data_IF_020067531047
#
_entry.id   IF_020067531047
#
_cell.length_a   1.000
_cell.length_b   1.000
_cell.length_c   1.000
_cell.angle_alpha   90.00
_cell.angle_beta   90.00
_cell.angle_gamma   90.00
#
_symmetry.space_group_name_H-M   'P 1'
#
loop_
_entity.id
_entity.type
_entity.pdbx_description
1 polymer ?
#
# COMPACT_ATOMS: atom_id res chain seq x y z
N UNK A 1 -73.64 40.18 -18.65
CA UNK A 1 -72.57 41.12 -18.98
C UNK A 1 -71.87 41.34 -19.53
N UNK A 2 -72.00 42.20 -20.19
CA UNK A 2 -70.88 43.36 -22.03
C UNK A 2 -69.47 42.60 -21.60
N UNK A 3 -68.91 41.75 -22.78
CA UNK A 3 -67.76 42.30 -23.91
C UNK A 3 -66.58 42.65 -23.42
N UNK A 4 -65.32 42.52 -24.12
CA UNK A 4 -65.01 41.68 -25.38
C UNK A 4 -63.27 41.55 -25.59
N UNK A 5 -63.11 40.47 -26.33
CA UNK A 5 -62.43 40.95 -27.49
C UNK A 5 -60.87 40.22 -27.10
N UNK A 6 -60.64 39.42 -28.22
CA UNK A 6 -59.31 39.53 -29.24
C UNK A 6 -58.92 38.26 -29.65
N UNK A 7 -59.09 38.42 -31.65
CA UNK A 7 -58.64 37.50 -32.41
C UNK A 7 -57.07 38.04 -32.48
N UNK A 8 -56.53 36.42 -32.83
CA UNK A 8 -55.16 37.26 -33.68
C UNK A 8 -54.93 35.52 -34.40
N UNK A 9 -55.29 35.23 -35.87
CA UNK A 9 -54.79 34.07 -36.54
C UNK A 9 -53.42 34.65 -36.95
N UNK A 10 -52.83 33.29 -36.94
CA UNK A 10 -51.04 33.65 -37.64
C UNK A 10 -50.79 32.29 -38.82
N UNK A 11 -50.99 32.63 -39.60
CA UNK A 11 -50.81 31.55 -41.18
C UNK A 11 -49.16 30.86 -40.90
N UNK A 12 -49.51 29.33 -41.58
CA UNK A 12 -48.26 28.79 -41.37
C UNK A 12 -47.11 28.97 -43.00
N UNK A 13 -46.39 29.11 -42.51
CA UNK A 13 -45.32 29.48 -43.30
C UNK A 13 -43.90 28.87 -42.89
N UNK A 14 -43.83 27.40 -44.03
CA UNK A 14 -42.66 26.66 -44.06
C UNK A 14 -41.79 27.53 -45.25
N UNK A 15 -40.56 27.77 -44.62
CA UNK A 15 -39.02 28.28 -45.36
C UNK A 15 -38.16 27.01 -45.12
N UNK A 16 -37.72 26.15 -46.41
CA UNK A 16 -36.94 25.15 -46.43
C UNK A 16 -35.82 26.37 -46.68
N UNK A 17 -34.60 26.26 -45.92
CA UNK A 17 -33.39 26.90 -46.77
C UNK A 17 -32.23 25.62 -46.42
N UNK A 18 -32.02 25.52 -47.73
CA UNK A 18 -30.66 24.47 -48.79
C UNK A 18 -29.37 25.11 -47.81
N UNK A 19 -28.79 24.49 -47.01
CA UNK A 19 -27.54 24.88 -46.67
C UNK A 19 -26.63 23.48 -47.63
N UNK A 20 -25.60 24.12 -48.80
CA UNK A 20 -25.11 23.26 -49.00
C UNK A 20 -23.78 23.19 -48.57
N UNK A 21 -23.21 21.57 -48.62
CA UNK A 21 -22.44 21.02 -48.21
C UNK A 21 -21.26 21.47 -48.34
N UNK A 22 -20.49 21.61 -47.41
CA UNK A 22 -19.27 22.07 -47.76
C UNK A 22 -18.34 20.83 -46.86
N UNK A 23 -17.55 20.20 -48.15
CA UNK A 23 -16.82 18.47 -47.41
C UNK A 23 -15.27 19.10 -46.85
N UNK A 24 -14.87 19.49 -45.89
CA UNK A 24 -13.86 20.20 -45.47
C UNK A 24 -12.89 18.69 -45.30
N UNK A 25 -11.95 18.45 -46.35
CA UNK A 25 -10.91 17.08 -45.95
C UNK A 25 -9.67 17.91 -45.02
N UNK A 26 -10.10 17.92 -43.87
CA UNK A 26 -9.09 18.13 -42.85
C UNK A 26 -8.77 16.83 -42.71
N UNK A 27 -7.26 17.16 -43.00
CA UNK A 27 -5.83 15.88 -42.38
C UNK A 27 -5.96 16.40 -41.28
N UNK A 28 -6.44 15.08 -40.65
CA UNK A 28 -6.41 15.04 -39.31
C UNK A 28 -4.46 14.89 -38.90
N UNK A 29 -4.11 15.33 -38.00
CA UNK A 29 -2.83 14.94 -37.47
C UNK A 29 -3.25 13.89 -37.00
N UNK A 30 -2.63 12.41 -37.18
CA UNK A 30 -2.39 11.28 -36.68
C UNK A 30 -2.11 11.63 -35.61
N UNK A 31 -2.41 11.90 -34.59
CA UNK A 31 -2.46 11.46 -32.56
C UNK A 31 -1.98 9.84 -32.48
N UNK A 32 -0.56 10.34 -32.84
CA UNK A 32 0.05 9.08 -31.82
C UNK A 32 -1.00 8.78 -30.59
N UNK A 33 -1.14 7.57 -30.65
CA UNK A 33 -1.86 7.11 -29.60
C UNK A 33 -0.76 6.29 -28.97
N UNK A 34 -0.13 7.45 -27.78
CA UNK A 34 0.65 6.73 -26.53
C UNK A 34 -0.63 6.15 -26.28
N UNK A 35 -0.39 4.92 -26.49
CA UNK A 35 -1.01 3.75 -25.34
C UNK A 35 -0.90 3.24 -24.63
N UNK A 36 -1.18 4.52 -23.20
CA UNK A 36 -1.19 4.11 -21.86
C UNK A 36 -2.67 4.11 -21.20
N UNK A 37 -3.38 3.29 -22.51
CA UNK A 37 -4.70 2.95 -21.55
C UNK A 37 -4.14 2.13 -20.78
N UNK A 38 -4.06 2.57 -19.50
CA UNK A 38 -3.37 1.61 -18.38
C UNK A 38 -3.72 0.44 -17.90
N UNK A 39 -2.80 -0.26 -18.13
CA UNK A 39 -2.69 -1.65 -17.84
C UNK A 39 -3.53 -2.06 -16.26
N UNK A 40 -3.78 -0.77 -15.41
CA UNK A 40 -4.68 -1.04 -14.11
C UNK A 40 -5.73 -0.20 -14.58
N UNK A 41 -6.72 -0.50 -13.84
CA UNK A 41 -8.15 0.33 -14.65
C UNK A 41 -9.67 -0.90 -14.35
N UNK A 42 -9.26 -2.24 -13.70
CA UNK A 42 -10.36 -2.39 -13.48
C UNK A 42 -11.20 -2.16 -12.31
N UNK A 43 -12.34 -2.50 -12.13
CA UNK A 43 -13.23 -2.54 -11.34
C UNK A 43 -13.27 -3.19 -10.18
N UNK A 44 -12.50 -3.84 -9.93
CA UNK A 44 -12.15 -5.41 -8.86
C UNK A 44 -12.70 -4.50 -7.68
N UNK A 45 -13.07 -5.10 -7.11
CA UNK A 45 -13.74 -4.50 -5.46
C UNK A 45 -12.65 -4.96 -4.86
N UNK A 46 -12.26 -3.73 -3.94
CA UNK A 46 -10.78 -4.02 -2.81
C UNK A 46 -10.92 -4.20 -1.71
N UNK A 47 -9.92 -4.40 -1.72
CA UNK A 47 -10.04 -5.38 0.65
C UNK A 47 -10.70 -4.59 1.31
N UNK A 48 -11.14 -4.46 2.31
CA UNK A 48 -11.56 -3.69 3.51
C UNK A 48 -10.32 -2.97 3.55
N UNK A 49 -8.68 -3.46 3.58
CA UNK A 49 -7.72 -2.63 4.00
C UNK A 49 -7.62 -1.60 2.94
N UNK A 50 -7.38 -1.97 1.53
CA UNK A 50 -6.90 -1.10 0.70
C UNK A 50 -8.28 -0.04 -0.48
N UNK A 51 -9.68 -0.26 0.66
CA UNK A 51 -10.56 0.51 1.00
C UNK A 51 -10.40 1.98 1.27
N UNK A 52 -9.42 1.92 2.60
CA UNK A 52 -8.78 3.10 3.35
C UNK A 52 -8.31 4.01 2.34
N UNK A 53 -7.09 3.62 1.08
CA UNK A 53 -6.84 4.23 0.45
C UNK A 53 -7.05 5.97 0.03
N UNK A 54 -8.08 5.63 0.16
CA UNK A 54 -9.22 7.03 -0.66
C UNK A 54 -10.06 7.71 0.81
N UNK A 55 -9.81 7.01 2.09
CA UNK A 55 -9.83 8.14 2.99
C UNK A 55 -9.42 9.18 3.21
N UNK A 56 -10.27 10.41 3.69
CA UNK A 56 -9.74 11.35 4.15
C UNK A 56 -10.09 12.27 5.39
N UNK A 57 -9.45 12.77 5.60
CA UNK A 57 -9.67 13.50 6.77
C UNK A 57 -10.14 15.26 6.81
N UNK A 58 -10.69 15.74 8.06
CA UNK A 58 -10.97 16.97 7.92
C UNK A 58 -9.76 17.37 7.74
N UNK A 59 -10.28 18.82 7.22
CA UNK A 59 -8.70 20.08 7.24
C UNK A 59 -8.67 20.47 8.19
N UNK A 60 -7.26 20.54 8.49
CA UNK A 60 -6.84 20.91 9.84
C UNK A 60 -6.89 22.54 9.63
N UNK A 61 -6.72 23.69 9.20
CA UNK A 61 -7.00 24.67 8.79
C UNK A 61 -8.86 25.16 9.05
N UNK A 62 -9.77 24.28 8.31
CA UNK A 62 -11.03 24.66 8.02
C UNK A 62 -11.68 23.08 8.30
N UNK A 63 -11.98 22.80 9.62
CA UNK A 63 -12.43 21.47 9.88
C UNK A 63 -14.28 21.13 9.01
N UNK A 64 -14.87 22.23 8.72
CA UNK A 64 -15.93 21.56 7.82
C UNK A 64 -15.90 21.62 6.43
N UNK A 65 -14.38 21.41 5.73
CA UNK A 65 -14.00 20.48 4.42
C UNK A 65 -13.23 19.53 4.72
N UNK A 66 -13.17 18.62 3.85
CA UNK A 66 -12.24 17.15 3.37
C UNK A 66 -11.08 17.87 2.84
N UNK A 67 -10.00 17.70 3.34
CA UNK A 67 -8.32 17.40 2.85
C UNK A 67 -8.56 17.24 1.61
N UNK A 68 -7.57 17.75 0.84
CA UNK A 68 -7.29 17.71 -0.67
C UNK A 68 -6.60 16.32 -1.00
N UNK A 69 -5.89 15.46 -0.60
CA UNK A 69 -5.08 14.67 0.30
C UNK A 69 -5.61 13.44 0.83
N UNK A 70 -5.60 12.04 -0.01
CA UNK A 70 -6.04 11.53 1.13
C UNK A 70 -5.12 11.15 2.37
N UNK A 71 -5.77 10.50 3.39
CA UNK A 71 -4.40 10.05 4.64
C UNK A 71 -3.48 8.90 3.95
N UNK A 72 -3.03 8.24 3.02
CA UNK A 72 -2.47 7.03 2.44
C UNK A 72 -1.63 7.88 1.89
N UNK A 73 -1.84 8.91 0.64
CA UNK A 73 -1.06 9.58 -0.10
C UNK A 73 -0.01 11.00 1.13
N UNK A 74 -0.95 11.37 1.71
CA UNK A 74 -0.20 12.30 2.77
C UNK A 74 0.92 10.79 3.49
N UNK A 75 0.65 9.72 3.52
CA UNK A 75 1.88 9.27 4.75
C UNK A 75 2.86 8.50 3.69
N UNK A 76 2.42 8.55 2.21
CA UNK A 76 3.55 7.67 1.24
C UNK A 76 4.02 8.96 1.20
N UNK A 77 3.67 10.10 0.67
CA UNK A 77 4.97 10.90 0.39
C UNK A 77 5.20 11.57 1.53
N UNK A 78 4.82 11.56 2.88
CA UNK A 78 5.65 12.03 3.70
C UNK A 78 6.77 11.13 4.43
N UNK A 79 6.66 9.78 3.88
CA UNK A 79 7.49 9.14 4.38
C UNK A 79 8.45 8.59 3.39
N UNK A 80 8.32 9.51 1.79
CA UNK A 80 9.08 10.03 0.93
C UNK A 80 8.97 8.59 -0.24
N UNK A 81 7.83 8.35 -0.08
CA UNK A 81 7.50 6.97 -0.81
C UNK A 81 6.89 6.87 -2.40
N UNK A 82 6.98 8.45 -2.62
CA UNK A 82 5.44 8.86 -3.49
C UNK A 82 6.08 7.83 -5.07
N UNK A 83 7.61 7.80 -5.33
CA UNK A 83 8.07 7.03 -6.03
C UNK A 83 7.71 5.93 -6.36
N UNK A 84 7.28 5.04 -5.57
CA UNK A 84 7.23 3.51 -5.66
C UNK A 84 6.39 3.12 -6.45
N UNK A 85 5.25 3.31 -5.69
CA UNK A 85 3.43 3.30 -7.06
C UNK A 85 3.62 3.13 -8.02
N UNK A 86 3.82 4.75 -9.02
CA UNK A 86 4.08 4.87 -10.53
C UNK A 86 5.48 3.71 -10.52
N UNK A 87 5.96 4.13 -10.54
CA UNK A 87 7.71 2.85 -10.68
C UNK A 87 7.16 1.68 -10.57
N UNK A 88 6.50 0.57 -9.37
CA UNK A 88 6.02 -0.47 -9.91
C UNK A 88 4.81 -0.82 -10.54
N UNK A 89 3.65 0.52 -10.84
CA UNK A 89 2.94 -0.01 -11.93
C UNK A 89 2.99 0.10 -13.26
N UNK A 90 4.52 0.76 -13.45
CA UNK A 90 5.13 0.76 -15.01
C UNK A 90 5.82 -0.22 -14.82
N UNK A 91 6.43 -0.91 -14.24
CA UNK A 91 7.57 -2.13 -14.13
C UNK A 91 6.36 -3.18 -14.35
N UNK A 92 5.57 -3.40 -13.46
CA UNK A 92 4.49 -4.20 -13.75
C UNK A 92 3.37 -4.01 -15.51
N UNK A 93 3.47 -2.96 -15.57
CA UNK A 93 2.37 -3.08 -17.16
C UNK A 93 3.18 -3.77 -18.27
N UNK A 94 4.63 -3.98 -17.91
CA UNK A 94 5.66 -4.56 -19.05
C UNK A 94 5.92 -5.70 -18.69
N UNK A 95 5.53 -6.38 -18.10
CA UNK A 95 5.74 -8.04 -17.66
C UNK A 95 4.72 -8.65 -18.85
N UNK A 96 5.43 -9.51 -19.28
CA UNK A 96 4.51 -10.45 -20.16
C UNK A 96 3.97 -11.98 -20.37
N UNK A 97 4.21 -12.23 -18.94
CA UNK A 97 3.91 -13.68 -17.88
C UNK A 97 3.75 -13.56 -16.40
N UNK A 98 3.34 -14.74 -15.99
CA UNK A 98 3.40 -15.29 -14.65
C UNK A 98 5.10 -14.89 -13.55
N UNK A 99 5.34 -15.42 -14.21
CA UNK A 99 7.20 -15.68 -13.76
C UNK A 99 7.74 -14.36 -13.42
N UNK A 100 7.59 -13.83 -14.78
CA UNK A 100 7.79 -12.78 -14.47
C UNK A 100 7.21 -11.24 -13.75
N UNK A 101 5.90 -11.34 -13.72
CA UNK A 101 5.38 -11.01 -12.56
C UNK A 101 5.47 -11.33 -11.55
N UNK A 102 5.78 -12.73 -11.39
CA UNK A 102 5.73 -13.11 -9.81
C UNK A 102 7.42 -12.51 -9.70
N UNK A 103 8.63 -12.95 -10.35
CA UNK A 103 9.60 -12.35 -9.70
C UNK A 103 9.13 -10.89 -9.52
N UNK A 104 9.01 -10.05 -10.24
CA UNK A 104 8.67 -8.71 -10.09
C UNK A 104 8.00 -8.20 -8.70
N UNK A 105 6.97 -8.89 -8.17
CA UNK A 105 6.46 -8.70 -6.88
C UNK A 105 7.44 -8.90 -5.79
N UNK A 106 7.91 -10.25 -5.78
CA UNK A 106 8.89 -10.46 -4.81
C UNK A 106 10.04 -9.17 -4.50
N UNK A 107 10.71 -8.75 -6.00
CA UNK A 107 11.41 -8.03 -5.58
C UNK A 107 11.30 -6.83 -5.48
N UNK A 108 9.97 -6.16 -5.86
CA UNK A 108 9.73 -4.79 -5.25
C UNK A 108 9.20 -4.80 -3.95
N UNK A 109 8.35 -5.68 -3.11
CA UNK A 109 7.95 -5.77 -1.62
C UNK A 109 8.95 -5.81 -1.04
N UNK A 110 10.22 -6.52 -1.56
CA UNK A 110 11.45 -6.89 -0.56
C UNK A 110 11.92 -5.61 -0.59
N UNK A 111 12.37 -4.84 -1.68
CA UNK A 111 13.23 -3.73 -1.70
C UNK A 111 11.97 -2.39 -0.90
N UNK A 112 10.72 -2.68 -1.43
CA UNK A 112 9.90 -1.64 -0.12
C UNK A 112 10.45 -1.80 1.44
N UNK A 113 10.18 -3.33 1.87
CA UNK A 113 10.77 -3.86 3.17
C UNK A 113 12.22 -2.94 3.27
N UNK A 114 13.17 -3.43 2.45
CA UNK A 114 14.39 -2.74 2.36
C UNK A 114 14.36 -0.97 2.88
N UNK A 115 13.95 -0.68 2.09
CA UNK A 115 13.65 1.20 1.67
C UNK A 115 13.11 0.97 3.50
N UNK A 116 12.26 0.89 3.75
CA UNK A 116 11.39 1.05 5.21
C UNK A 116 12.27 0.85 6.33
N UNK A 117 12.93 -0.14 6.25
CA UNK A 117 14.34 -0.63 7.33
C UNK A 117 15.58 0.81 7.44
N UNK A 118 16.16 0.97 6.17
CA UNK A 118 17.13 1.91 5.62
C UNK A 118 16.70 3.25 6.27
N UNK A 119 15.17 3.75 6.22
CA UNK A 119 14.34 4.94 6.75
C UNK A 119 14.54 4.64 8.41
N UNK A 120 14.51 3.95 8.77
CA UNK A 120 13.81 3.78 10.33
C UNK A 120 15.30 3.21 11.00
N UNK A 121 16.67 3.09 10.04
CA UNK A 121 18.00 2.97 11.17
C UNK A 121 18.48 4.25 10.64
N UNK A 122 17.99 5.31 9.65
CA UNK A 122 18.89 6.32 9.32
C UNK A 122 19.87 5.81 8.24
N UNK A 123 19.95 5.04 7.43
CA UNK A 123 21.03 4.75 6.63
C UNK A 123 20.76 5.34 5.41
N UNK A 124 21.43 6.41 5.31
CA UNK A 124 21.31 7.06 3.74
C UNK A 124 20.63 8.15 4.14
N UNK A 125 20.32 9.07 3.01
CA UNK A 125 19.56 10.35 2.80
C UNK A 125 17.86 10.21 3.39
N UNK A 126 17.44 10.17 4.52
CA UNK A 126 15.72 10.23 4.92
C UNK A 126 14.59 11.37 4.29
N UNK A 127 14.12 11.01 3.39
CA UNK A 127 13.40 12.21 2.70
C UNK A 127 11.65 12.16 3.17
N UNK A 128 11.48 12.87 2.96
CA UNK A 128 9.78 13.19 3.66
C UNK A 128 9.52 13.88 4.99
N UNK A 129 8.40 14.39 5.10
CA UNK A 129 8.35 14.93 6.29
C UNK A 129 7.80 14.44 7.69
N UNK A 130 7.63 12.80 7.45
CA UNK A 130 7.18 12.31 8.80
C UNK A 130 8.60 11.76 9.55
N UNK A 131 8.53 11.37 10.67
CA UNK A 131 9.88 11.02 11.61
C UNK A 131 10.44 9.61 11.11
N UNK A 132 11.72 9.45 10.79
CA UNK A 132 12.30 8.58 10.76
C UNK A 132 11.91 7.22 10.73
N UNK A 133 11.42 6.89 11.72
CA UNK A 133 11.14 5.87 12.86
C UNK A 133 9.22 5.30 12.53
N UNK A 134 8.29 6.54 12.03
CA UNK A 134 7.10 6.20 11.37
C UNK A 134 7.07 4.99 10.71
N UNK A 135 6.19 4.13 10.86
CA UNK A 135 5.71 3.05 10.27
C UNK A 135 4.54 2.31 9.57
N UNK A 136 3.88 4.20 9.55
CA UNK A 136 2.59 3.88 8.56
C UNK A 136 2.84 3.84 6.84
N UNK A 137 4.24 4.70 6.56
CA UNK A 137 4.84 4.68 5.25
C UNK A 137 4.47 3.36 4.69
N UNK A 138 5.31 2.58 5.35
CA UNK A 138 5.37 1.45 4.66
C UNK A 138 4.08 0.48 4.61
N UNK A 139 3.05 0.62 5.70
CA UNK A 139 2.07 -0.28 5.52
C UNK A 139 0.61 1.26 4.20
N UNK A 140 1.15 2.08 4.03
CA UNK A 140 -0.09 2.37 3.06
C UNK A 140 0.57 2.52 1.82
N UNK A 141 1.84 2.19 1.53
CA UNK A 141 2.46 2.05 0.64
C UNK A 141 2.86 0.49 -0.21
N UNK A 142 2.39 -0.36 0.90
CA UNK A 142 2.35 -2.02 0.62
C UNK A 142 0.82 -2.00 0.25
N UNK A 143 -0.34 -1.95 1.33
CA UNK A 143 -1.66 -1.32 0.11
C UNK A 143 -1.84 -0.64 -0.85
N UNK A 144 -1.32 0.52 -1.35
CA UNK A 144 -1.63 0.97 -2.75
C UNK A 144 -1.03 0.50 -3.86
N UNK A 145 0.03 -0.70 -3.27
CA UNK A 145 0.50 -1.38 -4.41
C UNK A 145 -0.18 -3.10 -4.41
N UNK A 146 -0.66 -3.49 -3.15
CA UNK A 146 -1.75 -4.37 -3.06
C UNK A 146 -2.45 -4.41 -3.95
N UNK A 147 -3.40 -2.82 -4.14
CA UNK A 147 -4.69 -2.12 -4.84
C UNK A 147 -4.24 -2.80 -6.34
N UNK A 148 -2.84 -1.65 -6.87
CA UNK A 148 -2.66 -2.02 -8.00
C UNK A 148 -2.47 -3.35 -8.27
N UNK A 149 -1.95 -4.49 -7.51
CA UNK A 149 -1.91 -5.90 -8.38
C UNK A 149 -3.85 -6.16 -8.67
N UNK A 150 -4.54 -5.70 -7.64
CA UNK A 150 -5.96 -6.29 -7.87
C UNK A 150 -6.34 -5.78 -9.20
N UNK A 151 -6.27 -4.99 -9.26
CA UNK A 151 -7.14 -3.89 -10.17
C UNK A 151 -5.99 -3.98 -11.86
N UNK A 152 -4.79 -4.92 -11.62
CA UNK A 152 -4.06 -4.89 -12.89
C UNK A 152 -4.54 -6.08 -14.22
N UNK A 153 -4.84 -5.27 -15.22
CA UNK A 153 -5.10 -6.15 -16.36
C UNK A 153 -3.84 -6.66 -17.15
N UNK A 154 -3.08 -7.67 -16.98
CA UNK A 154 -2.06 -8.11 -17.93
C UNK A 154 -2.71 -8.46 -19.33
N UNK A 155 -1.57 -8.40 -20.73
CA UNK A 155 -1.72 -8.74 -21.83
C UNK A 155 -1.54 -9.95 -21.92
N UNK A 156 -1.86 -10.77 -20.31
CA UNK A 156 -1.83 -12.36 -20.75
C UNK A 156 -2.79 -12.73 -19.64
N UNK A 157 -3.03 -14.19 -19.88
CA UNK A 157 -3.70 -14.96 -19.17
C UNK A 157 -3.36 -14.77 -17.78
N UNK A 158 -4.15 -14.16 -16.30
CA UNK A 158 -4.29 -14.35 -15.32
C UNK A 158 -5.41 -14.59 -14.60
N UNK A 159 -5.88 -15.79 -14.13
CA UNK A 159 -6.38 -16.26 -12.90
C UNK A 159 -6.84 -15.70 -11.78
N UNK A 160 -7.71 -15.42 -11.16
CA UNK A 160 -7.94 -14.92 -9.89
C UNK A 160 -7.24 -15.83 -8.90
N UNK A 161 -6.89 -17.47 -8.89
CA UNK A 161 -6.29 -17.74 -7.64
C UNK A 161 -4.20 -16.95 -7.89
N UNK A 162 -3.74 -17.41 -9.15
CA UNK A 162 -2.68 -16.29 -9.63
C UNK A 162 -2.31 -15.06 -9.40
N UNK A 163 -3.60 -14.10 -9.38
CA UNK A 163 -3.52 -12.94 -9.12
C UNK A 163 -3.92 -13.03 -7.45
N UNK A 164 -4.41 -13.57 -6.65
CA UNK A 164 -4.30 -13.91 -5.11
C UNK A 164 -2.38 -14.17 -5.26
N UNK A 165 -2.32 -14.94 -5.63
CA UNK A 165 -0.84 -15.46 -5.35
C UNK A 165 0.05 -14.32 -5.28
N UNK A 166 -0.06 -13.45 -6.44
CA UNK A 166 0.91 -12.35 -6.76
C UNK A 166 0.68 -11.37 -5.60
N UNK A 167 -0.23 -11.01 -5.23
CA UNK A 167 -0.84 -10.34 -3.85
C UNK A 167 -0.09 -10.90 -2.84
N UNK A 168 -0.44 -12.08 -2.15
CA UNK A 168 0.00 -12.63 -1.10
C UNK A 168 1.65 -12.44 -1.32
N UNK A 169 1.97 -12.96 -2.44
CA UNK A 169 4.00 -12.41 -2.74
C UNK A 169 4.67 -11.09 -2.06
N UNK A 170 3.76 -10.22 -2.82
CA UNK A 170 3.90 -9.12 -2.36
C UNK A 170 3.66 -8.50 -1.32
N UNK A 171 2.94 -8.69 -0.52
CA UNK A 171 2.63 -8.52 0.68
C UNK A 171 3.57 -9.38 1.64
N UNK A 172 4.06 -10.44 1.82
CA UNK A 172 4.80 -11.15 2.33
C UNK A 172 6.53 -10.70 2.04
N UNK A 173 7.06 -10.44 0.92
CA UNK A 173 7.91 -9.85 1.22
C UNK A 173 8.06 -8.53 1.45
N UNK A 174 7.35 -7.63 1.17
CA UNK A 174 7.05 -6.20 1.66
C UNK A 174 7.08 -6.07 3.14
N UNK A 175 6.70 -7.61 3.93
CA UNK A 175 6.77 -7.43 5.58
C UNK A 175 8.22 -7.94 5.92
N UNK A 176 8.83 -7.86 5.03
CA UNK A 176 10.51 -8.65 5.52
C UNK A 176 10.66 -10.21 5.96
N UNK A 177 9.12 -11.35 5.27
CA UNK A 177 9.24 -12.57 5.27
C UNK A 177 10.41 -13.26 4.91
N UNK A 178 10.35 -12.30 3.51
CA UNK A 178 11.21 -13.05 2.42
C UNK A 178 12.82 -12.60 2.47
N UNK A 179 13.01 -11.34 3.48
CA UNK A 179 14.57 -10.78 3.73
C UNK A 179 15.72 -11.26 4.80
N UNK A 180 14.55 -12.51 5.79
CA UNK A 180 15.50 -12.62 6.59
C UNK A 180 16.50 -13.87 6.22
N UNK A 181 17.30 -13.02 6.63
CA UNK A 181 18.82 -14.50 6.26
C UNK A 181 19.98 -14.27 7.63
N UNK A 182 19.45 -15.24 8.53
CA UNK A 182 20.81 -15.70 9.57
C UNK A 182 21.83 -16.34 8.83
N UNK A 183 23.09 -15.97 9.86
CA UNK A 183 24.43 -16.70 9.03
C UNK A 183 24.31 -17.72 9.91
N UNK A 184 25.39 -18.63 9.17
CA UNK A 184 25.61 -20.05 10.18
C UNK A 184 26.81 -19.95 11.26
N UNK A 185 26.99 -20.79 12.04
CA UNK A 185 28.29 -21.03 12.88
C UNK A 185 27.35 -20.67 14.30
N UNK A 186 28.78 -21.04 15.51
CA UNK A 186 28.41 -20.89 16.47
C UNK A 186 28.79 -19.81 17.57
N UNK A 187 29.23 -18.89 16.78
CA UNK A 187 29.90 -17.66 17.64
C UNK A 187 28.45 -16.65 17.07
N UNK A 188 27.31 -16.82 16.71
CA UNK A 188 26.31 -16.11 16.31
C UNK A 188 24.80 -16.43 17.02
N UNK A 189 24.20 -15.35 18.06
CA UNK A 189 22.76 -15.58 18.66
C UNK A 189 21.97 -15.52 17.34
N UNK A 190 21.20 -15.67 17.23
CA UNK A 190 20.00 -15.84 16.45
C UNK A 190 19.02 -15.35 16.55
N UNK A 191 18.19 -14.17 16.61
CA UNK A 191 16.99 -13.65 17.50
C UNK A 191 16.32 -13.39 15.96
N UNK A 192 15.27 -14.14 15.87
CA UNK A 192 14.04 -13.38 14.94
C UNK A 192 12.67 -12.42 15.91
N UNK A 193 12.35 -11.67 15.15
CA UNK A 193 11.74 -10.96 15.83
C UNK A 193 10.62 -10.53 15.02
N UNK A 194 8.77 -10.31 15.18
CA UNK A 194 7.92 -9.56 14.66
C UNK A 194 7.02 -8.49 15.49
N UNK A 195 6.92 -7.63 14.51
CA UNK A 195 6.06 -6.55 15.18
C UNK A 195 4.79 -7.01 14.34
N UNK A 196 3.94 -5.62 14.21
CA UNK A 196 2.44 -5.54 13.42
C UNK A 196 2.15 -4.63 12.79
N UNK A 197 1.53 -4.24 11.83
CA UNK A 197 0.77 -3.57 11.31
C UNK A 197 -0.20 -2.27 11.86
N UNK A 198 -0.14 -1.11 11.66
CA UNK A 198 -1.68 -0.03 12.02
C UNK A 198 -2.71 -1.11 12.32
N UNK A 199 -3.54 -0.57 12.89
CA UNK A 199 -4.79 -1.55 13.60
C UNK A 199 -5.44 -0.50 13.91
N UNK A 200 -7.00 -0.63 14.26
CA UNK A 200 -8.07 0.37 14.70
C UNK A 200 -8.03 1.68 14.03
N UNK A 201 -8.06 1.10 12.98
CA UNK A 201 -8.22 2.23 11.98
C UNK A 201 -9.20 3.17 11.53
N UNK A 202 -10.17 2.80 11.95
CA UNK A 202 -11.54 2.74 11.77
C UNK A 202 -12.33 2.96 12.81
N UNK A 203 -12.89 4.63 12.84
CA UNK A 203 -13.57 5.26 14.01
C UNK A 203 -13.18 6.33 14.34
N UNK A 204 -13.05 6.50 15.93
CA UNK A 204 -12.08 7.80 16.37
C UNK A 204 -13.16 9.00 16.39
N UNK A 205 -12.77 10.42 16.40
CA UNK A 205 -13.47 11.48 16.33
C UNK A 205 -13.88 11.83 15.09
N UNK A 206 -14.70 11.69 14.71
CA UNK A 206 -14.80 12.64 13.47
C UNK A 206 -15.17 14.18 13.15
N UNK A 207 -14.55 14.57 12.21
CA UNK A 207 -14.99 16.48 11.62
C UNK A 207 -16.15 16.46 11.72
N UNK A 208 -16.74 17.44 11.04
CA UNK A 208 -18.38 18.46 10.32
C UNK A 208 -18.02 17.81 9.12
N UNK A 209 -17.08 17.92 8.22
CA UNK A 209 -16.78 17.80 6.80
C UNK A 209 -17.17 16.62 6.24
N UNK A 210 -18.26 16.42 5.29
CA UNK A 210 -18.82 15.43 4.81
C UNK A 210 -17.80 14.33 4.14
N UNK A 211 -18.24 13.24 4.23
CA UNK A 211 -17.17 12.41 3.32
C UNK A 211 -15.88 11.74 4.47
N UNK A 212 -15.61 12.34 5.04
CA UNK A 212 -14.12 12.14 6.37
C UNK A 212 -14.67 11.25 6.94
N UNK A 213 -13.50 10.60 7.20
CA UNK A 213 -13.57 9.38 8.05
C UNK A 213 -12.65 10.12 9.56
N UNK A 214 -13.28 8.95 10.45
CA UNK A 214 -12.21 9.85 12.25
C UNK A 214 -10.76 9.73 12.20
N UNK A 215 -10.29 10.09 13.49
CA UNK A 215 -8.91 10.07 13.85
C UNK A 215 -8.60 9.16 13.43
N UNK A 216 -8.75 7.89 14.06
CA UNK A 216 -8.67 6.67 14.31
C UNK A 216 -7.44 6.38 13.36
N UNK A 217 -7.85 6.83 12.06
CA UNK A 217 -6.55 6.28 10.70
C UNK A 217 -5.40 6.95 10.60
N UNK A 218 -5.54 7.49 11.71
CA UNK A 218 -3.71 7.81 12.27
C UNK A 218 -2.97 6.77 12.77
N UNK A 219 -3.70 6.19 13.62
CA UNK A 219 -2.71 4.78 13.93
C UNK A 219 -1.64 4.68 13.64
N UNK A 220 -0.40 4.30 14.31
CA UNK A 220 0.70 3.23 13.70
C UNK A 220 0.84 2.20 15.28
N UNK A 221 1.94 1.81 14.85
CA UNK A 221 2.09 0.37 15.55
C UNK A 221 3.42 0.77 15.75
N UNK A 222 3.95 0.58 17.42
CA UNK A 222 5.55 0.91 17.61
C UNK A 222 5.96 -0.29 17.31
N UNK A 223 5.34 -1.35 17.77
CA UNK A 223 5.39 -3.09 17.30
C UNK A 223 6.43 -3.09 16.30
N UNK A 224 5.70 -2.65 15.00
CA UNK A 224 6.13 -2.15 13.39
C UNK A 224 7.21 -1.61 13.71
N UNK A 225 6.79 -0.35 13.99
CA UNK A 225 8.31 0.42 14.30
C UNK A 225 9.51 0.13 14.71
N UNK A 226 9.15 -0.71 16.07
CA UNK A 226 10.28 -1.80 16.58
C UNK A 226 11.08 -2.39 15.70
N UNK A 227 10.29 -3.15 14.78
CA UNK A 227 10.97 -4.42 14.15
C UNK A 227 11.51 -3.92 12.82
N UNK A 228 11.15 -2.64 12.07
CA UNK A 228 11.84 -1.89 11.07
C UNK A 228 13.45 -1.45 11.71
N UNK A 229 13.10 -0.79 13.50
CA UNK A 229 14.60 -0.57 13.60
C UNK A 229 15.81 -1.83 14.03
N UNK A 230 15.00 -2.62 14.59
CA UNK A 230 16.38 -3.74 14.52
C UNK A 230 16.41 -4.72 13.28
N UNK A 231 15.63 -4.53 12.86
CA UNK A 231 15.70 -5.72 11.52
C UNK A 231 17.51 -5.43 11.04
N UNK A 232 18.58 -6.67 10.97
CA UNK A 232 19.56 -7.14 9.96
C UNK A 232 20.86 -6.18 10.98
N UNK A 233 20.24 -5.73 12.72
CA UNK A 233 21.08 -4.82 13.52
C UNK A 233 21.64 -6.15 14.20
N UNK A 234 23.38 -6.07 14.70
CA UNK A 234 24.06 -6.81 15.60
C UNK A 234 24.39 -6.24 16.80
N UNK A 235 24.13 -7.02 18.09
CA UNK A 235 24.78 -6.72 19.41
C UNK A 235 26.06 -7.33 19.66
N UNK A 236 26.93 -7.12 20.30
CA UNK A 236 27.65 -7.97 21.31
C UNK A 236 27.16 -8.37 22.62
N UNK A 237 27.07 -9.70 23.11
CA UNK A 237 26.14 -10.20 23.93
C UNK A 237 27.59 -9.84 25.11
N UNK A 238 26.82 -10.46 26.42
CA UNK A 238 28.10 -10.46 27.52
C UNK A 238 28.89 -11.22 27.94
N UNK A 239 28.87 -12.68 26.61
CA UNK A 239 29.82 -13.42 26.67
C UNK A 239 30.37 -13.96 25.50
N UNK A 240 30.68 -12.58 24.54
CA UNK A 240 31.07 -12.19 23.68
C UNK A 240 30.99 -13.05 22.43
N UNK A 241 29.74 -13.66 22.19
CA UNK A 241 28.98 -13.56 20.88
C UNK A 241 27.89 -12.44 20.12
N UNK A 242 28.12 -12.52 19.07
CA UNK A 242 27.16 -11.55 18.53
C UNK A 242 25.65 -12.12 18.22
N UNK A 243 24.78 -11.11 18.88
CA UNK A 243 23.64 -11.64 18.58
C UNK A 243 23.19 -11.06 17.53
N UNK A 244 22.34 -11.60 16.33
CA UNK A 244 22.05 -10.54 15.11
C UNK A 244 20.68 -11.21 14.89
N UNK A 245 20.02 -10.16 14.99
CA UNK A 245 18.41 -10.06 14.88
C UNK A 245 17.59 -9.14 13.24
N UNK A 246 16.80 -10.82 12.92
CA UNK A 246 16.31 -10.64 11.99
C UNK A 246 14.50 -10.58 12.04
N UNK A 247 14.30 -9.12 11.64
CA UNK A 247 12.83 -8.90 11.88
C UNK A 247 11.19 -9.37 10.25
N UNK A 248 10.49 -9.04 10.64
CA UNK A 248 9.60 -9.03 10.30
C UNK A 248 7.98 -8.15 10.81
N UNK A 249 7.16 -7.70 10.32
CA UNK A 249 5.56 -7.56 10.55
C UNK A 249 4.75 -8.35 10.29
N UNK A 250 3.98 -8.24 11.17
CA UNK A 250 2.46 -9.36 10.87
C UNK A 250 1.53 -8.36 10.37
N UNK A 251 0.53 -8.79 10.01
CA UNK A 251 -0.74 -8.41 9.69
C UNK A 251 -1.97 -8.46 10.60
N UNK A 252 -2.53 -7.43 10.80
CA UNK A 252 -3.54 -7.56 11.88
C UNK A 252 -5.07 -8.11 11.64
N UNK A 253 -5.18 -9.34 11.01
CA UNK A 253 -5.99 -10.22 10.11
C UNK A 253 -5.75 -11.57 10.59
N UNK A 254 -6.89 -12.57 10.48
CA UNK A 254 -6.98 -13.68 11.16
C UNK A 254 -6.41 -14.72 9.43
N UNK A 255 -7.17 -14.07 8.22
CA UNK A 255 -6.89 -14.42 7.27
C UNK A 255 -5.64 -14.86 6.90
N UNK A 256 -4.52 -14.10 6.83
CA UNK A 256 -3.19 -13.88 6.70
C UNK A 256 -2.70 -15.12 7.44
N UNK A 257 -2.90 -15.36 9.37
CA UNK A 257 -2.54 -16.24 10.20
C UNK A 257 -3.51 -17.43 9.60
N UNK A 258 -4.54 -17.68 9.02
CA UNK A 258 -4.81 -19.04 8.62
C UNK A 258 -4.31 -19.20 7.26
N UNK A 259 -3.37 -18.21 6.52
CA UNK A 259 -3.19 -18.74 5.17
C UNK A 259 -1.08 -19.41 5.99
N UNK A 260 -0.88 -19.38 7.25
CA UNK A 260 0.44 -19.22 7.53
C UNK A 260 1.47 -18.53 7.79
N UNK A 261 0.78 -17.45 7.46
CA UNK A 261 2.13 -16.41 7.56
C UNK A 261 3.52 -16.72 8.65
N UNK A 262 2.69 -16.81 9.47
CA UNK A 262 3.67 -17.17 10.77
C UNK A 262 4.70 -18.34 10.72
N UNK A 263 3.13 -19.21 10.61
CA UNK A 263 4.09 -21.09 10.41
C UNK A 263 4.92 -20.82 9.46
N UNK A 264 4.93 -20.58 8.04
CA UNK A 264 5.58 -20.28 7.27
C UNK A 264 6.85 -19.87 7.42
N UNK A 265 7.07 -18.49 7.92
CA UNK A 265 7.61 -17.46 7.93
C UNK A 265 9.07 -18.05 9.22
N UNK A 266 8.65 -18.50 9.93
CA UNK A 266 9.29 -18.86 11.81
C UNK A 266 9.43 -20.25 11.46
N UNK A 267 9.01 -21.32 11.31
CA UNK A 267 9.02 -22.69 11.29
C UNK A 267 10.17 -22.99 10.39
N UNK A 268 10.54 -22.59 9.47
CA UNK A 268 11.75 -23.40 9.00
C UNK A 268 13.30 -23.10 9.75
N UNK A 269 13.32 -22.04 10.43
CA UNK A 269 14.31 -21.46 11.82
C UNK A 269 14.02 -22.02 13.05
N UNK A 270 12.77 -23.02 12.84
CA UNK A 270 12.70 -23.72 14.14
C UNK A 270 13.09 -24.98 14.12
N UNK A 271 13.37 -25.15 13.09
CA UNK A 271 13.82 -26.64 12.56
C UNK A 271 15.20 -26.79 12.80
N UNK A 272 16.20 -27.90 13.51
CA UNK A 272 17.13 -28.30 13.90
C UNK A 272 17.72 -28.17 12.55
N UNK A 273 18.73 -27.43 12.88
CA UNK A 273 19.60 -26.91 11.14
C UNK A 273 20.26 -25.61 11.50
N UNK A 274 21.72 -25.20 10.20
CA UNK A 274 22.76 -24.51 10.93
C UNK A 274 22.27 -22.87 11.35
N UNK A 275 21.08 -22.65 10.95
CA UNK A 275 20.70 -21.46 11.05
C UNK A 275 19.11 -21.36 11.68
N UNK A 276 19.00 -22.43 12.82
CA UNK A 276 18.11 -22.28 13.99
C UNK A 276 18.20 -21.55 14.47
N UNK A 277 17.17 -20.77 15.37
CA UNK A 277 16.98 -19.34 16.09
C UNK A 277 16.90 -19.94 17.63
N UNK A 278 17.72 -18.79 18.28
CA UNK A 278 17.91 -18.86 19.49
C UNK A 278 17.09 -18.35 20.07
N UNK A 279 16.35 -17.70 19.75
CA UNK A 279 15.09 -16.81 20.01
C UNK A 279 14.17 -16.08 19.06
N UNK A 280 13.13 -16.32 19.57
CA UNK A 280 11.92 -15.67 19.04
C UNK A 280 10.79 -14.86 19.69
N UNK A 281 10.90 -13.67 19.46
CA UNK A 281 9.85 -12.91 19.84
C UNK A 281 9.40 -11.68 19.04
N UNK A 282 8.07 -12.05 20.03
CA UNK A 282 7.05 -11.04 19.28
C UNK A 282 6.86 -9.83 20.20
N UNK A 283 7.01 -8.39 19.58
CA UNK A 283 6.81 -7.05 20.20
C UNK A 283 5.00 -6.63 19.04
N UNK A 284 4.71 -6.60 20.84
CA UNK A 284 3.33 -5.92 20.15
C UNK A 284 2.52 -4.58 21.00
N UNK A 285 1.66 -3.59 20.59
CA UNK A 285 0.97 -2.96 21.24
C UNK A 285 -0.15 -3.61 22.24
N UNK A 286 0.26 -2.91 23.49
CA UNK A 286 -1.12 -2.95 24.56
C UNK A 286 -1.65 -1.76 25.05
N UNK A 287 -2.38 -1.50 25.64
CA UNK A 287 -2.96 0.01 26.25
C UNK A 287 -2.12 0.94 27.26
N UNK A 288 -1.65 -0.19 28.29
CA UNK A 288 -0.74 0.79 29.25
C UNK A 288 0.19 1.37 29.05
N UNK A 289 0.71 2.36 29.94
CA UNK A 289 2.18 2.89 29.24
C UNK A 289 3.67 2.32 30.28
N UNK A 290 3.35 0.88 30.35
CA UNK A 290 4.26 -0.10 31.04
C UNK A 290 5.15 -1.06 29.65
N UNK A 291 5.66 -1.77 30.19
CA UNK A 291 6.57 -2.56 29.03
C UNK A 291 6.32 -3.74 29.97
N UNK A 292 5.08 -4.62 29.03
CA UNK A 292 5.09 -6.13 29.65
C UNK A 292 5.68 -7.26 29.46
N UNK A 293 5.78 -8.28 30.17
CA UNK A 293 6.70 -9.39 29.89
C UNK A 293 5.81 -10.89 29.79
N UNK A 294 4.99 -11.26 28.58
CA UNK A 294 4.42 -12.39 28.85
C UNK A 294 5.13 -13.95 28.57
#
# INVERSE_FOLDING_TARGET
>A
MKLPGIRYGAAVGVLAVLSATGVSLGTTPASARTGAGGCVGSTAPLSVEESRLSWVLPDNDDPSTPQSASFADQMIKGGGFQGHGPEFTRRLCRTRDLEAATALVRSEGEALWRAAVARAQRKGRVTGALPYSDDRPLYWTRLQSTATLRRWTPGFALSGTQRSALITAYDRASRGMFDIRFPTGRGVRRVIVSGFDPYTLDGGTTGSAPGTVGDNIRHGNPSGATALALDGTTYRTKDGRTAEIQAYTLPVNYTEFQQGYLEDTVGPYMRPGPRRVDASITVSQAGDSVFDLE
#
